data_IF_153241792226
#
_entry.id   IF_153241792226
#
_cell.length_a   1.000
_cell.length_b   1.000
_cell.length_c   1.000
_cell.angle_alpha   90.00
_cell.angle_beta   90.00
_cell.angle_gamma   90.00
#
_symmetry.space_group_name_H-M   'P 1'
#
loop_
_entity.id
_entity.type
_entity.pdbx_description
1 polymer ?
#
# COMPACT_ATOMS: atom_id res chain seq x y z
N UNK A 1 20.57 63.58 8.29
CA UNK A 1 21.82 62.00 8.08
C UNK A 1 20.60 60.80 7.76
N UNK A 2 20.63 60.65 6.68
CA UNK A 2 20.02 59.73 5.89
C UNK A 2 20.54 58.01 6.39
N UNK A 3 19.36 57.01 6.84
CA UNK A 3 19.63 55.19 6.92
C UNK A 3 18.82 54.91 6.12
N UNK A 4 19.38 54.06 5.27
CA UNK A 4 18.90 53.24 4.47
C UNK A 4 18.81 51.94 5.06
N UNK A 5 17.58 51.68 4.75
CA UNK A 5 17.30 50.20 5.21
C UNK A 5 17.33 49.27 4.34
N UNK A 6 18.03 48.44 4.52
CA UNK A 6 18.26 47.31 3.36
C UNK A 6 16.94 46.40 3.53
N UNK A 7 16.49 45.87 2.51
CA UNK A 7 15.70 44.85 2.52
C UNK A 7 16.52 43.45 2.54
N UNK A 8 16.29 42.84 3.32
CA UNK A 8 16.83 41.32 3.48
C UNK A 8 15.91 40.56 2.20
N UNK A 9 16.19 40.43 1.16
CA UNK A 9 15.36 39.33 0.83
C UNK A 9 15.54 37.63 1.23
N UNK A 10 14.05 37.43 1.88
CA UNK A 10 13.66 35.92 2.07
C UNK A 10 14.16 34.81 0.81
N UNK A 11 14.80 34.56 0.82
CA UNK A 11 15.06 33.31 -0.50
C UNK A 11 13.97 32.03 0.35
N UNK A 12 13.07 32.15 -0.43
CA UNK A 12 11.95 30.63 -0.19
C UNK A 12 13.09 30.01 -0.72
N UNK A 13 13.80 28.89 -0.07
CA UNK A 13 14.04 27.69 -0.12
C UNK A 13 12.79 26.76 -0.20
N UNK A 14 12.31 26.85 -1.67
CA UNK A 14 11.41 25.14 -1.92
C UNK A 14 11.96 23.69 -0.82
N UNK A 15 11.03 23.21 0.01
CA UNK A 15 11.20 22.14 0.64
C UNK A 15 11.75 21.52 -0.18
N UNK A 16 13.05 20.66 -0.01
CA UNK A 16 13.74 19.43 -0.74
C UNK A 16 12.72 18.12 -0.08
N UNK A 17 12.13 18.31 1.43
CA UNK A 17 11.55 17.22 1.71
C UNK A 17 10.41 16.86 0.58
N UNK A 18 9.63 17.83 0.27
CA UNK A 18 8.30 17.37 -0.24
C UNK A 18 8.51 16.58 -1.78
N UNK A 19 9.77 17.03 -2.37
CA UNK A 19 10.34 16.15 -3.96
C UNK A 19 11.03 14.55 -3.19
N UNK A 20 11.29 14.72 -1.93
CA UNK A 20 11.95 13.25 -1.82
C UNK A 20 10.51 12.16 -1.41
N UNK A 21 9.64 12.84 -1.14
CA UNK A 21 8.17 12.15 -0.62
C UNK A 21 7.68 11.37 -1.89
N UNK A 22 7.44 12.70 -2.90
CA UNK A 22 6.78 12.08 -4.14
C UNK A 22 7.64 11.17 -5.26
N UNK A 23 8.80 11.11 -5.01
CA UNK A 23 9.89 10.18 -5.80
C UNK A 23 10.32 8.40 -4.76
N UNK A 24 9.65 8.46 -3.78
CA UNK A 24 9.52 7.51 -3.00
C UNK A 24 7.90 6.61 -3.52
N UNK A 25 7.48 7.62 -3.40
CA UNK A 25 5.88 7.08 -3.60
C UNK A 25 5.40 6.39 -5.17
N UNK A 26 6.60 7.43 -6.26
CA UNK A 26 6.73 6.73 -7.50
C UNK A 26 7.14 5.47 -7.76
N UNK A 27 8.69 5.22 -7.06
CA UNK A 27 9.11 4.01 -7.02
C UNK A 27 7.98 3.01 -6.30
N UNK A 28 7.46 2.98 -5.43
CA UNK A 28 6.79 1.95 -4.26
C UNK A 28 5.77 1.80 -5.81
N UNK A 29 5.44 2.61 -6.26
CA UNK A 29 4.11 1.83 -7.54
C UNK A 29 4.92 1.28 -8.66
N UNK A 30 6.02 1.47 -8.89
CA UNK A 30 6.96 0.97 -9.61
C UNK A 30 7.00 -0.68 -9.44
N UNK A 31 7.47 -0.65 -8.04
CA UNK A 31 7.53 -1.80 -7.80
C UNK A 31 6.21 -2.72 -7.39
N UNK A 32 5.17 -2.15 -7.10
CA UNK A 32 3.90 -2.96 -6.76
C UNK A 32 3.57 -3.60 -8.46
N UNK A 33 3.90 -2.77 -9.57
CA UNK A 33 3.46 -2.98 -10.84
C UNK A 33 4.35 -4.25 -10.89
N UNK A 34 5.54 -4.34 -10.91
CA UNK A 34 6.69 -5.41 -10.66
C UNK A 34 6.24 -6.22 -10.33
N UNK A 35 5.15 -6.26 -9.10
CA UNK A 35 5.61 -7.35 -8.12
C UNK A 35 3.65 -7.92 -8.44
N UNK A 36 3.11 -6.93 -9.47
CA UNK A 36 1.79 -7.62 -10.06
C UNK A 36 2.13 -8.50 -11.25
N UNK A 37 3.62 -8.14 -11.93
CA UNK A 37 3.59 -8.78 -13.15
C UNK A 37 4.39 -10.03 -12.67
N UNK A 38 4.99 -10.29 -11.91
CA UNK A 38 5.73 -11.25 -11.53
C UNK A 38 4.80 -12.40 -10.65
N UNK A 39 3.69 -12.09 -10.23
CA UNK A 39 2.65 -13.16 -9.43
C UNK A 39 1.92 -13.13 -10.74
N UNK A 40 1.50 -12.49 -11.63
CA UNK A 40 0.67 -13.32 -12.77
C UNK A 40 1.50 -14.23 -13.90
N UNK A 41 3.10 -13.72 -13.72
CA UNK A 41 3.41 -14.92 -14.68
C UNK A 41 4.31 -16.30 -13.81
N UNK A 42 3.70 -16.21 -12.44
CA UNK A 42 4.49 -17.03 -11.34
C UNK A 42 2.77 -17.86 -11.49
N UNK A 43 1.50 -17.26 -11.50
CA UNK A 43 0.62 -17.83 -11.03
C UNK A 43 -0.30 -18.34 -12.72
N UNK A 44 0.03 -17.80 -13.37
CA UNK A 44 -0.27 -18.10 -14.63
C UNK A 44 0.38 -19.30 -15.73
N UNK A 45 2.05 -19.55 -14.84
CA UNK A 45 2.16 -20.66 -16.06
C UNK A 45 1.50 -22.12 -15.49
N UNK A 46 1.49 -22.99 -16.25
CA UNK A 46 0.73 -24.34 -15.73
C UNK A 46 1.81 -24.79 -15.44
N UNK A 47 2.96 -24.97 -15.38
CA UNK A 47 3.94 -25.32 -14.37
C UNK A 47 4.50 -25.70 -13.05
N UNK A 48 4.59 -25.71 -12.85
CA UNK A 48 4.43 -26.25 -10.66
C UNK A 48 5.34 -24.51 -10.43
N UNK A 49 5.22 -23.82 -9.49
CA UNK A 49 5.53 -22.70 -9.46
C UNK A 49 6.90 -23.07 -8.85
N UNK A 50 7.85 -22.29 -9.03
CA UNK A 50 9.13 -22.95 -8.44
C UNK A 50 9.67 -21.94 -7.29
N UNK A 51 10.76 -22.51 -6.64
CA UNK A 51 11.83 -21.48 -5.86
C UNK A 51 12.02 -20.49 -5.91
N UNK A 52 12.45 -20.59 -7.29
CA UNK A 52 13.04 -18.92 -7.18
C UNK A 52 12.45 -18.23 -7.31
N UNK A 53 11.22 -18.57 -8.13
CA UNK A 53 10.25 -17.21 -8.26
C UNK A 53 10.01 -16.83 -6.91
N UNK A 54 9.47 -18.15 -6.05
CA UNK A 54 8.91 -17.80 -4.91
C UNK A 54 9.99 -16.66 -4.07
N UNK A 55 11.54 -16.78 -4.15
CA UNK A 55 12.06 -15.93 -3.71
C UNK A 55 11.95 -14.52 -3.98
N UNK A 56 12.23 -14.30 -5.45
CA UNK A 56 11.91 -13.32 -6.27
C UNK A 56 11.28 -12.58 -5.73
N UNK A 57 9.85 -13.05 -5.97
CA UNK A 57 8.27 -12.38 -5.35
C UNK A 57 8.66 -11.89 -3.68
N UNK A 58 9.49 -12.76 -2.71
CA UNK A 58 9.96 -12.70 -1.29
C UNK A 58 10.43 -11.27 -1.08
N UNK A 59 11.60 -11.38 -2.24
CA UNK A 59 12.55 -10.28 -2.48
C UNK A 59 12.48 -9.04 -2.47
N UNK A 60 11.23 -9.07 -3.72
CA UNK A 60 10.44 -7.28 -3.86
C UNK A 60 9.24 -7.26 -3.26
N UNK A 61 8.64 -8.15 -2.18
CA UNK A 61 7.75 -7.23 -1.31
C UNK A 61 9.04 -6.90 0.20
N UNK A 62 9.78 -7.62 0.42
CA UNK A 62 11.07 -6.86 1.35
C UNK A 62 11.31 -5.82 0.62
N UNK A 63 11.43 -5.60 -0.59
CA UNK A 63 12.20 -3.96 -1.19
C UNK A 63 11.07 -2.99 -0.85
N UNK A 64 9.52 -3.68 -1.20
CA UNK A 64 8.51 -2.46 -1.13
C UNK A 64 8.24 -2.24 0.28
N UNK A 65 8.45 -3.02 1.24
CA UNK A 65 8.17 -2.61 2.51
C UNK A 65 9.68 -1.39 3.31
N UNK A 66 10.48 -1.83 2.44
CA UNK A 66 11.57 -0.67 2.97
C UNK A 66 11.27 0.87 2.19
N UNK A 67 10.73 0.53 1.48
CA UNK A 67 10.39 2.25 0.38
C UNK A 67 9.05 2.53 1.15
N UNK A 68 7.86 1.54 1.68
CA UNK A 68 6.77 2.37 2.78
C UNK A 68 7.85 2.78 4.49
N UNK A 69 8.63 1.90 5.15
CA UNK A 69 8.98 2.01 5.93
C UNK A 69 9.89 3.13 5.91
N UNK A 70 11.16 3.62 5.30
CA UNK A 70 11.63 4.95 5.11
C UNK A 70 10.81 5.87 4.24
N UNK A 71 9.59 6.32 4.15
CA UNK A 71 8.66 6.96 3.96
C UNK A 71 7.97 7.44 5.52
N UNK A 72 7.58 6.43 6.09
CA UNK A 72 7.09 6.79 7.75
C UNK A 72 8.53 7.02 8.86
N UNK A 73 9.73 6.46 8.50
CA UNK A 73 10.99 6.79 10.06
C UNK A 73 10.75 8.09 10.45
N UNK A 74 9.55 9.06 10.22
CA UNK A 74 9.33 10.40 11.36
C UNK A 74 8.59 9.75 12.41
N UNK A 75 8.13 8.32 12.46
CA UNK A 75 7.28 8.24 13.54
C UNK A 75 8.04 7.03 14.21
N UNK A 76 8.67 7.40 15.61
CA UNK A 76 9.81 7.28 16.16
C UNK A 76 9.40 5.16 16.56
N UNK A 77 10.05 4.48 16.65
CA UNK A 77 10.22 3.17 18.09
C UNK A 77 9.10 1.73 17.62
N UNK A 78 9.15 1.58 17.42
CA UNK A 78 8.48 0.26 17.02
C UNK A 78 8.93 -0.75 15.50
N UNK A 79 9.24 -1.48 15.32
CA UNK A 79 10.42 -2.36 14.57
C UNK A 79 9.34 -2.77 13.27
N UNK A 80 8.13 -2.10 12.99
CA UNK A 80 7.17 -2.76 11.93
C UNK A 80 6.81 -1.92 10.92
N UNK A 81 5.92 -2.15 9.89
CA UNK A 81 5.61 -0.93 9.01
C UNK A 81 4.90 0.02 9.69
N UNK A 82 4.77 0.84 9.48
CA UNK A 82 3.60 2.35 9.87
C UNK A 82 1.95 1.74 9.74
N UNK A 83 1.96 1.68 11.15
CA UNK A 83 0.10 1.15 11.02
C UNK A 83 -0.53 2.07 10.38
N UNK A 84 -1.37 1.57 9.28
CA UNK A 84 -2.52 2.99 9.29
C UNK A 84 -2.76 3.12 7.87
N UNK A 85 -1.84 3.24 7.35
CA UNK A 85 -1.74 3.37 5.54
C UNK A 85 -2.12 2.47 4.71
N UNK A 86 -3.18 2.73 3.85
CA UNK A 86 -3.59 1.84 2.49
C UNK A 86 -2.72 0.77 1.96
N UNK A 87 -1.24 1.36 1.74
CA UNK A 87 -0.09 0.77 1.39
C UNK A 87 0.39 -0.30 2.40
N UNK A 88 0.46 0.66 3.36
CA UNK A 88 1.33 -0.41 4.45
C UNK A 88 0.36 -1.71 4.92
N UNK A 89 -0.74 -1.45 5.16
CA UNK A 89 -1.87 -2.62 5.06
C UNK A 89 -2.17 -3.76 4.38
N UNK A 90 -2.17 -3.56 3.14
CA UNK A 90 -2.13 -4.09 1.61
C UNK A 90 -0.93 -5.15 1.79
N UNK A 91 0.27 -4.30 1.50
CA UNK A 91 1.39 -4.77 1.54
C UNK A 91 1.77 -6.33 2.56
N UNK A 92 1.51 -5.74 3.96
CA UNK A 92 1.17 -6.60 5.03
C UNK A 92 0.47 -8.33 4.86
N UNK A 93 -0.57 -7.73 4.17
CA UNK A 93 -1.58 -8.93 3.77
C UNK A 93 -0.79 -9.62 2.09
N UNK A 94 -0.28 -8.81 1.33
CA UNK A 94 -0.08 -9.46 0.36
C UNK A 94 1.62 -10.38 0.73
N UNK A 95 2.30 -9.72 2.24
CA UNK A 95 3.67 -10.58 2.45
C UNK A 95 2.97 -11.51 3.46
N UNK A 96 1.69 -11.72 3.75
CA UNK A 96 1.60 -13.36 4.11
C UNK A 96 1.03 -13.92 3.44
N UNK A 97 0.37 -14.11 2.50
CA UNK A 97 0.40 -14.80 1.76
C UNK A 97 1.44 -15.09 0.69
N UNK A 98 2.46 -14.22 0.70
CA UNK A 98 3.66 -14.92 -0.15
C UNK A 98 4.36 -15.87 0.68
N UNK A 99 4.15 -15.27 1.92
CA UNK A 99 4.74 -16.90 3.09
C UNK A 99 3.72 -18.01 3.24
N UNK A 100 3.06 -18.02 3.21
CA UNK A 100 2.01 -19.08 3.08
C UNK A 100 2.54 -19.78 1.69
N UNK A 101 2.22 -19.64 0.52
CA UNK A 101 2.62 -19.95 -0.62
C UNK A 101 4.05 -20.99 -0.54
N UNK A 102 5.24 -19.75 -0.27
CA UNK A 102 6.34 -20.35 0.73
C UNK A 102 6.48 -22.02 1.32
N UNK A 103 5.29 -21.59 2.33
CA UNK A 103 5.15 -22.72 3.46
C UNK A 103 4.50 -24.05 2.37
N UNK A 104 3.20 -23.50 1.92
CA UNK A 104 3.23 -24.70 1.03
C UNK A 104 3.98 -25.44 -0.05
N UNK A 105 4.53 -24.15 -1.05
CA UNK A 105 5.15 -24.95 -1.69
C UNK A 105 6.56 -26.01 -0.78
N UNK A 106 6.81 -25.58 0.19
CA UNK A 106 7.73 -27.05 0.66
C UNK A 106 7.50 -27.72 1.02
N UNK A 107 6.28 -27.98 1.36
CA UNK A 107 5.26 -29.17 1.95
C UNK A 107 4.60 -29.91 0.36
N UNK A 108 5.27 -29.92 -0.05
CA UNK A 108 4.40 -30.13 -1.70
C UNK A 108 2.76 -30.06 -1.81
N UNK A 109 2.48 -28.69 -1.35
CA UNK A 109 0.84 -28.38 -1.41
C UNK A 109 0.73 -27.28 -2.36
N UNK A 110 -0.26 -26.73 -2.31
CA UNK A 110 -1.12 -25.23 -3.66
C UNK A 110 -0.74 -24.65 -2.89
N UNK A 111 0.49 -24.35 -3.42
CA UNK A 111 1.46 -22.68 -3.36
C UNK A 111 0.39 -21.81 -4.22
N UNK A 112 -0.08 -22.39 -5.74
CA UNK A 112 -0.30 -21.25 -6.77
C UNK A 112 -1.65 -20.91 -6.15
N UNK A 113 -2.71 -21.22 -5.94
CA UNK A 113 -3.97 -20.72 -5.41
C UNK A 113 -3.40 -19.35 -4.44
N UNK A 114 -2.74 -19.35 -3.19
CA UNK A 114 -2.29 -18.46 -2.64
C UNK A 114 -2.01 -17.72 -3.54
N UNK A 115 -0.74 -17.78 -4.34
CA UNK A 115 0.09 -16.79 -5.03
C UNK A 115 -1.51 -15.63 -5.82
N UNK A 116 -2.34 -16.62 -6.35
CA UNK A 116 -3.43 -15.69 -7.02
C UNK A 116 -4.03 -15.08 -5.84
N UNK A 117 -4.59 -15.22 -4.56
CA UNK A 117 -5.07 -14.70 -3.31
C UNK A 117 -3.82 -13.36 -3.68
N UNK A 118 -2.65 -13.58 -3.13
CA UNK A 118 -1.49 -12.79 -3.28
C UNK A 118 -1.73 -11.16 -4.73
N UNK A 119 -1.77 -11.84 -5.48
CA UNK A 119 -2.39 -11.16 -6.87
C UNK A 119 -3.70 -10.64 -6.58
N UNK A 120 -4.64 -10.99 -6.33
CA UNK A 120 -5.81 -9.91 -6.17
C UNK A 120 -6.01 -8.95 -5.21
N UNK A 121 -5.16 -9.61 -4.28
CA UNK A 121 -5.12 -8.15 -3.09
C UNK A 121 -3.64 -7.16 -3.88
N UNK A 122 -3.04 -7.40 -4.49
CA UNK A 122 -1.72 -6.66 -5.14
C UNK A 122 -2.78 -5.49 -6.28
N UNK A 123 -3.67 -5.83 -7.12
CA UNK A 123 -4.39 -5.69 -8.14
C UNK A 123 -5.01 -4.08 -7.58
N UNK A 124 -6.23 -5.22 -6.16
CA UNK A 124 -6.92 -4.00 -5.63
C UNK A 124 -6.49 -2.84 -4.94
N UNK A 125 -4.93 -3.10 -4.42
CA UNK A 125 -4.19 -2.51 -3.54
C UNK A 125 -4.12 -1.31 -4.67
N UNK A 126 -3.58 -1.47 -5.95
CA UNK A 126 -3.01 -0.62 -7.86
C UNK A 126 -4.21 0.44 -7.73
N UNK A 127 -5.51 -0.67 -7.28
CA UNK A 127 -6.88 0.24 -8.07
C UNK A 127 -7.47 1.23 -6.96
N UNK A 128 -7.07 1.09 -5.50
CA UNK A 128 -7.53 1.65 -4.43
C UNK A 128 -6.46 2.80 -4.58
N UNK A 129 -5.14 2.96 -4.76
CA UNK A 129 -4.23 3.98 -4.49
C UNK A 129 -4.57 4.70 -5.88
N UNK A 130 -4.90 4.19 -6.43
CA UNK A 130 -5.18 5.07 -8.19
C UNK A 130 -6.56 5.84 -7.47
N UNK A 131 -7.55 5.29 -6.65
CA UNK A 131 -8.80 5.69 -6.59
C UNK A 131 -8.59 6.90 -5.64
N UNK A 132 -7.54 6.58 -4.32
CA UNK A 132 -7.13 7.88 -3.50
C UNK A 132 -6.34 9.22 -4.52
N UNK A 133 -5.65 8.58 -5.34
CA UNK A 133 -5.34 9.92 -5.59
C UNK A 133 -6.05 11.05 -6.77
N UNK A 134 -7.05 9.88 -7.20
CA UNK A 134 -8.37 11.55 -7.94
C UNK A 134 -9.02 12.04 -6.47
N UNK A 135 -8.53 11.60 -5.34
CA UNK A 135 -9.74 12.05 -4.26
C UNK A 135 -10.77 11.46 -3.59
N UNK A 136 -10.52 10.13 -4.51
CA UNK A 136 -11.97 9.83 -3.36
C UNK A 136 -11.32 9.07 -2.43
N UNK A 137 -12.26 9.27 -1.35
CA UNK A 137 -12.76 9.10 -0.11
C UNK A 137 -12.52 7.56 0.35
N UNK A 138 -11.37 6.72 0.61
CA UNK A 138 -12.11 4.74 1.01
C UNK A 138 -12.61 5.34 2.41
N UNK A 139 -13.89 4.62 2.49
CA UNK A 139 -15.05 4.42 3.56
C UNK A 139 -14.76 3.45 4.57
N UNK A 140 -13.38 3.60 5.57
CA UNK A 140 -14.14 3.02 6.33
C UNK A 140 -15.06 1.96 7.27
N UNK A 141 -14.95 0.93 7.91
CA UNK A 141 -15.90 0.13 8.81
C UNK A 141 -16.29 1.09 10.13
N UNK A 142 -15.77 2.16 10.32
CA UNK A 142 -15.44 3.04 11.58
C UNK A 142 -16.56 4.46 10.73
N UNK A 143 -16.48 4.75 9.91
CA UNK A 143 -17.08 5.33 9.15
C UNK A 143 -19.12 5.70 8.88
N UNK A 144 -18.71 4.39 9.10
CA UNK A 144 -19.98 3.50 9.03
C UNK A 144 -21.29 3.55 10.39
N UNK A 145 -22.38 3.46 10.38
CA UNK A 145 -23.27 3.22 11.53
C UNK A 145 -24.15 2.05 10.97
N UNK A 146 -24.38 1.24 12.00
CA UNK A 146 -25.85 0.54 11.52
C UNK A 146 -26.63 1.58 11.72
N UNK A 147 -27.88 1.44 10.56
CA UNK A 147 -29.32 1.98 11.02
C UNK A 147 -30.02 0.87 10.88
N UNK A 148 -30.23 -0.58 11.22
CA UNK A 148 -30.85 -1.51 10.82
C UNK A 148 -30.62 -2.83 10.48
N UNK A 149 -31.22 -3.76 9.82
CA UNK A 149 -31.15 -5.31 9.49
C UNK A 149 -32.23 -5.24 8.64
N UNK A 150 -32.29 -5.59 7.28
CA UNK A 150 -32.84 -6.16 6.02
C UNK A 150 -32.71 -7.64 6.06
N UNK A 151 -33.73 -8.77 5.78
CA UNK A 151 -33.51 -9.99 5.48
C UNK A 151 -32.22 -10.42 6.34
N UNK A 152 -31.96 -10.34 7.51
CA UNK A 152 -30.99 -10.46 8.43
C UNK A 152 -29.56 -9.75 8.24
N UNK A 153 -29.14 -8.56 7.20
CA UNK A 153 -28.17 -8.13 6.20
C UNK A 153 -28.18 -6.32 7.32
N UNK A 154 -26.93 -6.30 7.77
CA UNK A 154 -26.71 -5.03 8.56
C UNK A 154 -27.28 -3.82 7.29
N UNK A 155 -27.95 -2.69 7.30
CA UNK A 155 -28.02 -1.51 6.66
C UNK A 155 -26.98 -0.67 7.32
N UNK A 156 -26.44 0.34 6.13
CA UNK A 156 -25.48 1.29 6.81
C UNK A 156 -25.73 2.47 6.60
N UNK A 157 -25.08 3.70 6.95
CA UNK A 157 -25.26 5.00 6.86
C UNK A 157 -23.83 5.35 7.32
N UNK A 158 -23.07 6.40 6.20
CA UNK A 158 -22.15 7.52 7.01
C UNK A 158 -22.51 7.59 8.40
N UNK A 159 -21.63 7.85 8.94
CA UNK A 159 -21.69 8.88 10.62
C UNK A 159 -22.12 10.27 10.38
N UNK A 160 -22.69 10.86 10.95
CA UNK A 160 -23.01 12.25 10.69
C UNK A 160 -21.36 13.37 10.96
N UNK A 161 -21.38 13.97 9.68
CA UNK A 161 -20.10 14.46 9.80
C UNK A 161 -18.94 14.08 8.85
N UNK A 162 -19.09 13.11 8.17
CA UNK A 162 -17.87 12.25 7.50
C UNK A 162 -18.52 12.10 6.17
N UNK A 163 -19.80 13.00 6.12
CA UNK A 163 -20.36 13.05 4.11
C UNK A 163 -19.57 14.08 3.96
N UNK A 164 -19.32 13.52 2.49
CA UNK A 164 -18.38 14.89 1.66
C UNK A 164 -19.33 16.07 1.49
N UNK A 165 -18.97 17.06 1.54
CA UNK A 165 -19.78 18.63 1.36
C UNK A 165 -20.32 18.03 0.12
N UNK A 166 -21.65 17.90 -0.27
CA UNK A 166 -21.97 18.20 -1.77
C UNK A 166 -21.49 19.67 -2.23
#
# INVERSE_FOLDING_TARGET
MSVKQKSRGISRTRSSSGEKLSSNMDKWREGLEELIRLLEETSSNRGSVDADKLLEILGLVGRLEREIGTGSHQALGSGGPAKGSLESDGLLLIREYVKEAVYRFSVSDDAGSVLAEALSVARALRDLSALAERGVEIIRPEDLVVLGYIDGKPVYSFRQGNSPKR
#
